data_IF_756312532014
#
_entry.id   IF_756312532014
#
_cell.length_a   1.000
_cell.length_b   1.000
_cell.length_c   1.000
_cell.angle_alpha   90.00
_cell.angle_beta   90.00
_cell.angle_gamma   90.00
#
_symmetry.space_group_name_H-M   'P 1'
#
loop_
_entity.id
_entity.type
_entity.pdbx_description
1 polymer ?
#
# COMPACT_ATOMS: atom_id res chain seq x y z
N UNK A 1 7.46 32.02 3.17
CA UNK A 1 7.07 31.27 1.69
C UNK A 1 6.76 29.56 2.38
N UNK A 2 5.81 29.30 2.36
CA UNK A 2 5.12 27.96 3.06
C UNK A 2 5.51 27.01 1.93
N UNK A 3 6.33 26.40 1.75
CA UNK A 3 6.75 25.31 0.86
C UNK A 3 5.82 24.51 0.89
N UNK A 4 4.56 24.20 1.06
CA UNK A 4 3.49 23.27 0.66
C UNK A 4 3.38 21.96 -0.20
N UNK A 5 5.07 21.61 0.60
CA UNK A 5 5.30 19.33 0.62
C UNK A 5 4.37 19.54 1.52
N UNK A 6 2.92 19.08 0.55
CA UNK A 6 1.86 18.53 0.90
C UNK A 6 2.12 16.43 0.68
N UNK A 7 3.25 16.45 1.81
CA UNK A 7 3.84 15.00 1.36
C UNK A 7 2.56 14.53 1.94
N UNK A 8 1.63 14.16 0.98
CA UNK A 8 0.30 13.07 1.29
C UNK A 8 0.86 11.70 2.13
N UNK A 9 1.01 11.21 3.21
CA UNK A 9 1.05 10.34 4.17
C UNK A 9 0.29 9.17 3.16
N UNK A 10 -0.54 9.60 2.46
CA UNK A 10 -1.86 8.64 1.70
C UNK A 10 -1.26 7.48 1.12
N UNK A 11 -1.23 6.31 1.69
CA UNK A 11 -0.85 4.99 1.55
C UNK A 11 -1.72 3.75 1.37
N UNK A 12 -3.10 4.80 1.08
CA UNK A 12 -4.49 3.87 0.52
C UNK A 12 -4.16 3.86 -0.57
N UNK A 13 -4.10 2.17 -0.40
CA UNK A 13 -4.38 2.03 -2.05
C UNK A 13 -6.32 0.90 -2.30
N UNK A 14 -6.86 1.34 -3.51
CA UNK A 14 -7.96 0.60 -3.62
C UNK A 14 -7.99 -0.41 -4.72
N UNK A 15 -8.61 -1.71 -4.88
CA UNK A 15 -8.23 -2.28 -5.60
C UNK A 15 -10.03 -3.07 -5.97
N UNK A 16 -9.84 -3.57 -7.03
CA UNK A 16 -11.42 -4.45 -7.18
C UNK A 16 -11.21 -5.78 -6.94
N UNK A 17 -9.88 -6.19 -6.83
CA UNK A 17 -9.96 -7.98 -6.02
C UNK A 17 -10.39 -7.78 -4.66
N UNK A 18 -11.51 -8.48 -5.02
CA UNK A 18 -12.22 -9.42 -4.34
C UNK A 18 -11.36 -10.65 -3.22
N UNK A 19 -10.82 -11.27 -4.05
CA UNK A 19 -10.19 -12.07 -3.64
C UNK A 19 -8.67 -11.78 -2.40
N UNK A 20 -8.04 -10.75 -3.34
CA UNK A 20 -7.20 -9.69 -2.34
C UNK A 20 -8.06 -9.28 -1.26
N UNK A 21 -9.12 -9.06 -0.86
CA UNK A 21 -9.29 -8.48 0.64
C UNK A 21 -9.52 -9.75 0.81
N UNK A 22 -10.23 -10.97 0.36
CA UNK A 22 -10.15 -11.83 1.48
C UNK A 22 -9.08 -12.56 2.01
N UNK A 23 -7.48 -12.19 0.74
CA UNK A 23 -6.65 -12.78 0.97
C UNK A 23 -5.46 -12.37 2.64
N UNK A 24 -5.88 -10.62 2.51
CA UNK A 24 -5.49 -10.04 3.82
C UNK A 24 -6.18 -10.48 4.79
N UNK A 25 -7.67 -10.50 4.94
CA UNK A 25 -8.07 -11.04 6.33
C UNK A 25 -8.63 -12.51 6.69
N UNK A 26 -7.95 -13.53 5.90
CA UNK A 26 -7.05 -14.31 6.84
C UNK A 26 -6.25 -15.29 5.42
N UNK A 27 -5.16 -14.78 5.27
CA UNK A 27 -3.70 -14.96 5.28
C UNK A 27 -3.61 -16.64 4.90
N UNK A 28 -4.36 -17.57 6.06
CA UNK A 28 -3.73 -18.70 6.53
C UNK A 28 -4.48 -19.58 5.44
N UNK A 29 -5.43 -18.78 4.83
CA UNK A 29 -6.25 -20.05 3.91
C UNK A 29 -5.53 -19.81 2.34
N UNK A 30 -4.41 -19.06 2.16
CA UNK A 30 -3.97 -18.89 1.11
C UNK A 30 -2.60 -19.25 1.50
N UNK A 31 -1.90 -20.33 1.46
CA UNK A 31 -0.85 -20.67 1.27
C UNK A 31 0.29 -20.49 0.43
N UNK A 32 -0.29 -20.42 -1.39
CA UNK A 32 0.43 -20.20 -2.03
C UNK A 32 0.79 -19.12 -2.20
N UNK A 33 0.30 -17.68 -1.52
CA UNK A 33 0.96 -16.44 -1.52
C UNK A 33 1.25 -15.95 0.11
N UNK A 34 1.95 -16.79 0.43
CA UNK A 34 2.47 -16.56 2.09
C UNK A 34 3.57 -15.28 2.31
N UNK A 35 4.64 -15.49 1.09
CA UNK A 35 5.53 -14.55 1.10
C UNK A 35 4.59 -12.92 0.82
N UNK A 36 4.22 -12.90 0.19
CA UNK A 36 3.34 -11.74 -0.74
C UNK A 36 2.44 -10.71 0.33
N UNK A 37 1.80 -12.06 1.38
CA UNK A 37 0.86 -11.48 2.67
C UNK A 37 1.39 -10.78 3.61
N UNK A 38 3.03 -11.66 4.26
CA UNK A 38 3.85 -11.04 5.02
C UNK A 38 4.12 -9.81 4.41
N UNK A 39 4.19 -9.90 3.43
CA UNK A 39 4.61 -8.52 2.95
C UNK A 39 3.95 -7.15 3.20
N UNK A 40 2.74 -7.68 2.59
CA UNK A 40 1.39 -6.34 3.02
C UNK A 40 1.24 -6.27 4.95
N UNK A 41 1.57 -7.40 5.19
CA UNK A 41 1.59 -7.14 6.78
C UNK A 41 2.16 -6.56 7.42
N UNK A 42 3.48 -6.55 6.61
CA UNK A 42 4.63 -5.69 7.20
C UNK A 42 4.52 -4.52 6.86
N UNK A 43 3.84 -4.24 5.26
CA UNK A 43 3.49 -2.29 5.19
C UNK A 43 2.26 -2.28 6.67
N UNK A 44 1.41 -2.70 6.88
CA UNK A 44 0.50 -2.68 7.51
C UNK A 44 1.09 -2.22 9.23
N UNK A 45 1.97 -2.84 9.08
CA UNK A 45 2.49 -2.55 10.98
C UNK A 45 3.44 -1.37 10.87
N UNK A 46 4.27 -1.45 9.49
CA UNK A 46 5.61 -0.07 9.45
C UNK A 46 4.33 1.04 9.31
N UNK A 47 3.70 1.45 8.95
CA UNK A 47 3.21 2.56 8.38
C UNK A 47 1.11 2.57 8.63
N UNK A 48 0.66 3.39 9.44
CA UNK A 48 -0.11 3.57 10.19
C UNK A 48 -1.14 3.84 9.56
N UNK A 49 -0.94 4.59 7.96
CA UNK A 49 -2.23 5.09 7.10
C UNK A 49 -2.27 3.95 6.10
N UNK A 50 -1.30 3.19 5.85
CA UNK A 50 -1.58 1.86 5.18
C UNK A 50 -2.81 1.08 4.91
N UNK A 51 -3.54 1.30 3.66
CA UNK A 51 -4.38 0.59 3.39
C UNK A 51 -4.94 0.21 2.22
N UNK A 52 -5.41 -1.08 2.59
CA UNK A 52 -6.23 -1.59 1.24
C UNK A 52 -7.47 -1.94 0.84
N UNK A 53 -8.23 -0.94 0.41
CA UNK A 53 -9.44 -0.93 0.62
C UNK A 53 -10.25 -1.50 -0.79
N UNK A 54 -11.81 -2.37 -0.71
CA UNK A 54 -12.10 -2.83 -2.22
C UNK A 54 -12.85 -1.97 -2.83
N UNK A 55 -12.17 -1.26 -4.09
CA UNK A 55 -13.27 -0.43 -4.98
C UNK A 55 -14.08 -1.13 -5.52
N UNK A 56 -15.02 -0.50 -6.16
CA UNK A 56 -15.91 -1.20 -7.46
C UNK A 56 -15.02 -0.71 -8.42
N UNK A 57 -15.46 -1.35 -9.60
CA UNK A 57 -14.54 -1.45 -10.92
C UNK A 57 -15.19 0.07 -11.61
N UNK A 58 -16.49 0.16 -11.57
CA UNK A 58 -17.01 1.50 -12.19
C UNK A 58 -16.63 2.85 -11.54
N UNK A 59 -16.20 3.15 -10.40
CA UNK A 59 -15.20 4.07 -9.81
C UNK A 59 -13.58 4.07 -10.60
N UNK A 60 -13.75 2.96 -11.54
CA UNK A 60 -11.91 3.32 -12.13
C UNK A 60 -12.10 4.41 -12.46
N UNK A 61 -12.19 6.03 -12.11
CA UNK A 61 -12.07 7.11 -13.32
C UNK A 61 -11.25 8.10 -12.87
N UNK A 62 -10.47 7.52 -13.24
CA UNK A 62 -8.73 7.47 -13.00
C UNK A 62 -8.27 7.22 -11.77
N UNK A 63 -7.73 6.41 -11.03
CA UNK A 63 -6.91 6.77 -9.75
C UNK A 63 -6.10 7.76 -10.13
N UNK A 64 -6.47 8.79 -9.83
CA UNK A 64 -5.94 9.84 -9.30
C UNK A 64 -4.69 9.57 -8.50
N UNK A 65 -2.92 9.59 -8.97
CA UNK A 65 -1.94 9.52 -8.78
C UNK A 65 -1.87 9.59 -7.14
N UNK A 66 -2.66 9.05 -6.28
CA UNK A 66 -2.48 9.11 -4.77
C UNK A 66 -1.15 8.76 -4.82
N UNK A 67 0.05 9.65 -4.93
CA UNK A 67 1.19 9.67 -4.90
C UNK A 67 2.01 8.48 -3.28
N UNK A 68 1.79 7.67 -3.66
CA UNK A 68 2.75 7.06 -2.38
C UNK A 68 4.34 7.13 -3.12
N UNK A 69 4.75 8.37 -2.83
CA UNK A 69 6.13 8.54 -2.10
C UNK A 69 6.02 7.31 -1.51
N UNK A 70 6.57 5.53 -1.39
CA UNK A 70 7.22 5.33 -0.59
C UNK A 70 8.23 5.87 -0.34
N UNK A 71 8.67 6.21 0.97
CA UNK A 71 10.39 6.60 1.65
C UNK A 71 10.44 5.17 1.26
N UNK A 72 11.11 4.57 0.37
CA UNK A 72 11.86 3.62 0.62
C UNK A 72 13.23 3.62 1.09
N UNK A 73 12.83 2.75 2.39
CA UNK A 73 14.35 3.04 3.25
C UNK A 73 14.75 1.87 2.18
N UNK A 74 15.86 2.57 1.80
CA UNK A 74 17.29 1.73 1.14
C UNK A 74 18.16 2.60 2.21
N UNK A 75 19.08 1.56 2.84
CA UNK A 75 20.63 2.68 3.83
C UNK A 75 20.96 2.82 2.43
N UNK A 76 21.04 4.33 2.12
CA UNK A 76 21.63 4.96 1.91
C UNK A 76 22.78 4.50 1.97
N UNK A 77 23.87 4.32 0.16
CA UNK A 77 25.61 3.47 0.41
C UNK A 77 26.17 4.77 0.95
N UNK A 78 27.16 4.86 1.62
CA UNK A 78 28.10 5.56 2.41
C UNK A 78 28.71 6.59 0.81
N UNK A 79 28.80 7.70 0.79
CA UNK A 79 29.09 8.31 -0.44
C UNK A 79 31.00 8.31 0.06
N UNK A 80 31.38 7.70 -0.96
CA UNK A 80 33.15 7.93 -0.69
C UNK A 80 33.13 8.94 -1.51
#
# INVERSE_FOLDING_TARGET
MENMLQHSTCQSFGTDCKELIAMIKDPQAWPSFATELERIETLQICFLDFKITHTARSFHRELHFIGCSISVWLPRPPQV
#
